data_IF_076603547568
#
_entry.id   IF_076603547568
#
_cell.length_a   1.000
_cell.length_b   1.000
_cell.length_c   1.000
_cell.angle_alpha   90.00
_cell.angle_beta   90.00
_cell.angle_gamma   90.00
#
_symmetry.space_group_name_H-M   'P 1'
#
loop_
_entity.id
_entity.type
_entity.pdbx_description
1 polymer ?
#
# COMPACT_ATOMS: atom_id res chain seq x y z
N UNK A 1 16.54 12.27 -5.99
CA UNK A 1 16.63 10.68 -5.78
C UNK A 1 16.84 9.88 -6.88
N UNK A 2 16.63 9.55 -7.90
CA UNK A 2 16.96 8.83 -8.94
C UNK A 2 18.46 8.88 -9.03
N UNK A 3 18.89 10.26 -9.71
CA UNK A 3 20.62 10.30 -9.42
C UNK A 3 21.32 9.46 -8.41
N UNK A 4 20.73 9.37 -7.04
CA UNK A 4 21.51 9.24 -5.76
C UNK A 4 21.31 7.66 -5.90
N UNK A 5 19.88 7.46 -6.25
CA UNK A 5 20.33 5.55 -6.45
C UNK A 5 21.01 5.11 -7.64
N UNK A 6 20.92 5.94 -8.84
CA UNK A 6 21.54 5.45 -10.24
C UNK A 6 23.09 5.72 -9.29
N UNK A 7 23.86 6.34 -8.82
CA UNK A 7 24.92 6.89 -8.42
C UNK A 7 25.75 5.58 -6.90
N UNK A 8 24.87 4.64 -6.44
CA UNK A 8 24.95 3.33 -6.17
C UNK A 8 25.14 2.18 -7.07
N UNK A 9 24.77 1.92 -8.22
CA UNK A 9 24.71 1.15 -9.28
C UNK A 9 25.85 0.97 -9.96
N UNK A 10 26.79 -0.22 -9.71
CA UNK A 10 27.86 -0.19 -10.64
C UNK A 10 27.55 0.56 -11.67
N UNK A 11 28.78 0.57 -12.69
CA UNK A 11 28.46 1.58 -13.91
C UNK A 11 27.91 0.56 -15.50
N UNK A 12 27.50 -0.50 -15.14
CA UNK A 12 26.99 -1.60 -16.28
C UNK A 12 25.84 -1.85 -15.82
N UNK A 13 25.27 -1.76 -14.53
CA UNK A 13 24.00 -1.75 -13.76
C UNK A 13 23.03 -0.60 -14.08
N UNK A 14 23.67 0.36 -14.02
CA UNK A 14 23.35 2.18 -14.38
C UNK A 14 23.02 2.26 -16.08
N UNK A 15 24.15 1.37 -16.63
CA UNK A 15 23.45 1.59 -18.03
C UNK A 15 22.05 0.63 -18.60
N UNK A 16 22.16 -0.66 -17.65
CA UNK A 16 21.15 -1.19 -18.03
C UNK A 16 19.43 -0.43 -17.43
N UNK A 17 19.79 0.40 -16.35
CA UNK A 17 18.64 0.22 -15.54
C UNK A 17 18.25 2.33 -16.92
N UNK A 18 18.93 2.86 -17.62
CA UNK A 18 19.06 3.90 -18.21
C UNK A 18 18.15 3.90 -19.81
N UNK A 19 19.02 2.50 -20.21
CA UNK A 19 18.40 1.51 -21.80
C UNK A 19 17.37 1.34 -21.37
N UNK A 20 16.70 0.66 -20.22
CA UNK A 20 15.19 0.14 -19.83
C UNK A 20 14.16 2.01 -19.97
N UNK A 21 14.68 2.46 -19.21
CA UNK A 21 13.87 4.01 -19.22
C UNK A 21 13.75 4.77 -20.81
N UNK A 22 14.63 4.44 -21.59
CA UNK A 22 14.38 5.06 -22.82
C UNK A 22 13.72 3.86 -23.69
N UNK A 23 14.09 2.79 -23.42
CA UNK A 23 13.35 1.48 -24.45
C UNK A 23 11.62 1.91 -24.30
N UNK A 24 11.50 1.72 -25.67
CA UNK A 24 9.79 2.20 -26.20
C UNK A 24 9.22 0.63 -25.91
N UNK A 25 9.49 -0.30 -25.94
CA UNK A 25 9.16 -1.22 -25.51
C UNK A 25 9.13 -1.35 -23.73
N UNK A 26 9.67 -1.10 -23.07
CA UNK A 26 8.76 -0.61 -22.15
C UNK A 26 8.03 -0.04 -21.68
N UNK A 27 7.67 0.94 -22.25
CA UNK A 27 6.21 1.94 -22.14
C UNK A 27 5.24 1.49 -22.55
N UNK A 28 5.55 1.11 -23.88
CA UNK A 28 4.25 0.76 -24.83
C UNK A 28 4.45 -0.74 -24.89
N UNK A 29 3.79 -1.55 -24.44
CA UNK A 29 3.94 -3.04 -24.44
C UNK A 29 2.26 -3.38 -23.84
N UNK A 30 1.86 -5.01 -23.86
CA UNK A 30 0.51 -4.92 -24.16
C UNK A 30 0.22 -5.03 -22.54
N UNK A 31 1.52 -5.10 -21.26
CA UNK A 31 0.93 -5.12 -20.25
C UNK A 31 1.00 -3.61 -19.52
N UNK A 32 1.98 -2.63 -20.26
CA UNK A 32 2.12 -1.38 -20.24
C UNK A 32 0.62 -0.57 -20.24
N UNK A 33 0.00 -1.02 -21.48
CA UNK A 33 -1.13 -0.42 -22.17
C UNK A 33 -2.42 -0.58 -21.09
N UNK A 34 -2.62 -1.74 -20.59
CA UNK A 34 -3.37 -1.84 -19.30
C UNK A 34 -3.33 -0.79 -18.28
N UNK A 35 -2.03 -1.01 -17.71
CA UNK A 35 -2.03 0.08 -16.52
C UNK A 35 -2.74 1.63 -17.11
N UNK A 36 -2.16 2.35 -18.13
CA UNK A 36 -2.88 3.25 -19.08
C UNK A 36 -4.35 3.63 -19.06
N UNK A 37 -4.80 1.97 -19.73
CA UNK A 37 -6.38 1.99 -19.42
C UNK A 37 -7.02 1.47 -17.94
N UNK A 38 -6.66 1.18 -17.32
CA UNK A 38 -6.61 0.93 -15.72
C UNK A 38 -6.84 2.68 -15.35
N UNK A 39 -5.65 3.05 -15.31
CA UNK A 39 -5.55 4.47 -14.59
C UNK A 39 -6.59 5.58 -15.33
N UNK A 40 -7.14 5.16 -16.77
CA UNK A 40 -8.02 6.53 -16.93
C UNK A 40 -9.03 6.06 -16.76
N UNK A 41 -9.77 4.91 -16.42
CA UNK A 41 -10.92 4.60 -16.28
C UNK A 41 -11.25 4.56 -14.89
N UNK A 42 -10.14 4.33 -13.66
CA UNK A 42 -10.24 4.48 -12.45
C UNK A 42 -10.40 5.67 -12.43
N UNK A 43 -9.71 6.73 -13.07
CA UNK A 43 -9.75 8.62 -12.99
C UNK A 43 -10.92 8.76 -13.02
N UNK A 44 -11.82 8.22 -14.18
CA UNK A 44 -13.03 8.55 -14.18
C UNK A 44 -14.21 8.07 -13.38
N UNK A 45 -13.96 7.00 -12.86
CA UNK A 45 -14.94 6.11 -11.87
C UNK A 45 -14.67 7.00 -10.81
N UNK A 46 -13.61 7.46 -10.36
CA UNK A 46 -13.88 8.24 -8.81
C UNK A 46 -14.28 9.59 -8.52
N UNK A 47 -14.09 10.37 -10.28
CA UNK A 47 -14.42 11.49 -10.21
C UNK A 47 -15.84 11.43 -10.13
N UNK A 48 -16.48 10.82 -11.07
CA UNK A 48 -17.58 10.60 -11.77
C UNK A 48 -18.63 10.22 -10.41
N UNK A 49 -18.24 9.10 -9.83
CA UNK A 49 -19.03 8.12 -9.22
C UNK A 49 -18.94 8.30 -7.98
N UNK A 50 -17.72 7.90 -7.12
CA UNK A 50 -17.27 7.54 -6.30
C UNK A 50 -17.05 8.87 -5.50
N UNK A 51 -17.00 9.64 -5.79
CA UNK A 51 -16.73 11.37 -5.09
C UNK A 51 -18.27 11.82 -4.92
N UNK A 52 -18.98 11.84 -5.83
CA UNK A 52 -20.08 12.31 -5.27
C UNK A 52 -20.98 11.51 -4.53
N UNK A 53 -20.90 9.81 -4.73
CA UNK A 53 -21.80 9.04 -4.13
C UNK A 53 -21.57 9.36 -2.42
N UNK A 54 -20.42 9.49 -1.80
CA UNK A 54 -19.63 9.50 0.14
C UNK A 54 -19.56 10.87 0.22
N UNK A 55 -19.99 12.10 -0.69
CA UNK A 55 -20.08 13.52 -0.37
C UNK A 55 -19.01 13.67 0.22
N UNK A 56 -18.53 14.79 0.82
CA UNK A 56 -16.98 15.31 1.37
C UNK A 56 -16.99 14.62 2.30
N UNK A 57 -15.38 14.43 2.64
CA UNK A 57 -14.56 13.98 4.04
C UNK A 57 -15.51 14.30 5.18
N UNK A 58 -15.81 15.87 4.89
CA UNK A 58 -16.36 16.69 6.14
C UNK A 58 -17.25 16.14 6.50
N UNK A 59 -18.36 15.73 6.08
CA UNK A 59 -19.83 15.11 6.19
C UNK A 59 -19.48 14.11 6.89
N UNK A 60 -18.29 12.61 6.64
CA UNK A 60 -18.08 11.75 7.79
C UNK A 60 -17.42 11.93 8.85
N UNK A 61 -16.56 13.16 9.06
CA UNK A 61 -16.07 13.73 10.02
C UNK A 61 -17.27 14.37 10.83
N UNK A 62 -18.01 15.09 10.45
CA UNK A 62 -19.07 15.68 11.84
C UNK A 62 -19.98 14.59 12.25
N UNK A 63 -20.17 13.54 11.40
CA UNK A 63 -21.28 12.40 11.77
C UNK A 63 -20.55 12.09 12.72
N UNK A 64 -19.46 11.46 12.95
CA UNK A 64 -18.17 10.48 13.85
C UNK A 64 -18.31 11.72 14.95
N UNK A 65 -18.15 13.09 14.74
CA UNK A 65 -18.05 14.31 15.52
C UNK A 65 -19.57 14.17 16.74
N UNK A 66 -20.15 14.07 16.11
CA UNK A 66 -21.46 14.70 16.26
C UNK A 66 -22.18 13.32 16.87
N UNK A 67 -21.76 11.88 16.88
CA UNK A 67 -22.16 10.69 17.36
C UNK A 67 -21.32 10.38 18.67
N UNK A 68 -20.09 10.85 18.55
CA UNK A 68 -19.26 10.70 19.80
C UNK A 68 -19.77 11.72 20.92
N UNK A 69 -20.08 12.98 20.70
CA UNK A 69 -20.35 13.97 21.70
C UNK A 69 -21.77 13.86 21.88
N UNK A 70 -22.85 13.11 21.14
CA UNK A 70 -24.27 12.45 21.85
C UNK A 70 -23.91 11.25 22.76
N UNK A 71 -22.83 10.74 22.45
CA UNK A 71 -22.49 9.59 23.24
C UNK A 71 -22.17 9.40 24.70
N UNK A 72 -20.73 10.41 24.96
CA UNK A 72 -19.74 10.68 25.86
C UNK A 72 -20.21 12.57 26.20
N UNK A 73 -20.82 13.34 25.61
CA UNK A 73 -20.90 14.45 26.24
C UNK A 73 -19.87 15.44 25.51
N UNK A 74 -19.41 16.69 25.58
CA UNK A 74 -18.55 17.01 25.18
C UNK A 74 -17.60 16.79 26.28
N UNK A 75 -16.38 17.08 25.71
CA UNK A 75 -15.03 16.53 26.79
C UNK A 75 -14.27 17.91 26.86
N UNK A 76 -13.91 17.44 28.45
CA UNK A 76 -13.09 18.74 29.31
C UNK A 76 -12.31 19.42 28.20
N UNK A 77 -12.21 20.87 28.18
CA UNK A 77 -11.55 21.77 26.89
C UNK A 77 -9.90 21.15 27.14
N UNK A 78 -9.30 20.81 26.79
CA UNK A 78 -7.81 20.38 26.31
C UNK A 78 -7.07 21.27 25.73
N UNK A 79 -6.69 22.38 26.43
CA UNK A 79 -5.79 23.52 25.40
C UNK A 79 -4.62 23.27 24.86
N UNK A 80 -4.22 22.69 24.09
CA UNK A 80 -2.62 22.64 23.12
C UNK A 80 -1.93 23.58 22.43
N UNK A 81 -1.26 23.37 22.41
CA UNK A 81 -0.36 24.45 21.22
C UNK A 81 -0.91 23.95 19.54
N UNK A 82 -1.45 24.68 18.75
CA UNK A 82 -1.68 24.79 17.82
C UNK A 82 -0.62 23.62 16.72
N UNK A 83 0.72 23.88 16.93
CA UNK A 83 1.84 23.13 16.24
C UNK A 83 2.12 21.85 16.87
N UNK A 84 2.22 21.37 18.17
CA UNK A 84 2.07 20.06 18.49
C UNK A 84 0.68 19.23 18.69
N UNK A 85 -0.61 19.93 18.06
CA UNK A 85 -1.99 19.60 18.06
C UNK A 85 -1.86 18.71 16.60
N UNK A 86 -1.17 19.80 15.77
CA UNK A 86 -0.95 19.31 14.06
C UNK A 86 0.21 18.25 14.07
N UNK A 87 1.09 18.09 14.47
CA UNK A 87 2.03 16.90 15.21
C UNK A 87 1.15 15.79 15.19
N UNK A 88 0.51 15.74 16.56
CA UNK A 88 0.26 14.88 17.17
C UNK A 88 -0.91 14.33 15.55
N UNK A 89 -2.04 15.20 15.57
CA UNK A 89 -2.77 14.50 14.60
C UNK A 89 -2.31 13.97 12.99
N UNK A 90 -1.24 14.76 12.68
CA UNK A 90 -0.67 14.13 11.55
C UNK A 90 0.24 13.13 11.55
N UNK A 91 0.81 12.36 12.98
CA UNK A 91 1.37 11.42 13.45
C UNK A 91 0.31 10.09 13.76
N UNK A 92 -0.88 10.62 14.08
CA UNK A 92 -2.12 9.32 14.29
C UNK A 92 -2.76 9.29 13.07
N UNK A 93 -2.83 10.28 12.16
CA UNK A 93 -3.55 9.56 10.66
C UNK A 93 -2.75 9.14 9.64
N UNK A 94 -1.40 9.31 10.06
CA UNK A 94 -0.49 8.95 9.24
C UNK A 94 -0.40 7.31 9.47
N UNK A 95 -0.16 6.86 10.56
CA UNK A 95 -0.33 5.42 11.44
C UNK A 95 -1.08 4.75 11.12
N UNK A 96 -2.39 5.14 11.03
CA UNK A 96 -4.12 4.70 10.97
C UNK A 96 -4.05 4.49 9.54
N UNK A 97 -3.82 5.55 9.25
CA UNK A 97 -3.79 5.28 7.18
C UNK A 97 -3.13 4.24 6.95
N UNK A 98 -1.76 3.87 7.27
CA UNK A 98 -0.90 3.64 7.00
C UNK A 98 -1.12 1.53 7.59
N UNK A 99 -1.08 2.10 8.38
CA UNK A 99 -1.91 0.54 8.86
C UNK A 99 -3.56 0.10 8.41
N UNK A 100 -3.99 0.66 7.84
CA UNK A 100 -5.68 0.50 7.14
C UNK A 100 -5.02 -0.16 5.75
N UNK A 101 -3.92 0.84 5.45
CA UNK A 101 -3.19 0.06 4.17
C UNK A 101 -2.83 -1.06 3.59
N UNK A 102 -1.88 -1.35 4.60
CA UNK A 102 -1.68 -2.71 5.71
C UNK A 102 -2.66 -3.77 5.63
N UNK A 103 -3.05 -3.63 6.12
CA UNK A 103 -4.54 -4.58 6.44
C UNK A 103 -5.52 -4.94 5.34
N UNK A 104 -5.45 -4.02 4.77
CA UNK A 104 -6.44 -4.20 3.27
C UNK A 104 -5.80 -5.22 2.31
N UNK A 105 -4.46 -4.76 1.95
CA UNK A 105 -3.53 -5.15 1.40
C UNK A 105 -3.73 -6.93 1.62
N UNK A 106 -3.15 -6.96 3.11
CA UNK A 106 -3.13 -8.11 3.28
C UNK A 106 -4.25 -9.14 3.55
N UNK A 107 -5.15 -8.58 3.62
CA UNK A 107 -7.26 -8.94 3.15
C UNK A 107 -6.63 -9.43 1.77
N UNK A 108 -6.63 -8.39 0.94
CA UNK A 108 -6.50 -8.62 -0.73
C UNK A 108 -5.97 -9.96 -0.59
N UNK A 109 -4.62 -10.36 -0.63
CA UNK A 109 -4.10 -11.56 -0.53
C UNK A 109 -4.44 -12.96 0.00
N UNK A 110 -5.28 -12.57 1.14
CA UNK A 110 -5.62 -13.86 2.12
C UNK A 110 -6.73 -14.12 1.66
N UNK A 111 -7.82 -13.40 1.18
CA UNK A 111 -9.55 -13.64 0.94
C UNK A 111 -9.88 -14.00 -0.44
N UNK A 112 -9.99 -15.36 -0.73
CA UNK A 112 -10.03 -15.36 -2.27
C UNK A 112 -11.29 -14.73 -3.24
N UNK A 113 -12.16 -13.74 -2.58
CA UNK A 113 -12.82 -12.61 -3.38
C UNK A 113 -12.51 -11.62 -3.70
N UNK A 114 -11.47 -11.25 -2.20
CA UNK A 114 -10.51 -10.15 -2.93
C UNK A 114 -9.37 -10.25 -4.06
N UNK A 115 -8.90 -11.06 -3.59
CA UNK A 115 -7.55 -11.68 -4.48
C UNK A 115 -8.03 -11.33 -5.78
N UNK A 116 -9.65 -12.32 -6.03
CA UNK A 116 -9.97 -11.88 -7.80
C UNK A 116 -9.78 -10.77 -8.12
N UNK A 117 -10.04 -9.58 -6.99
CA UNK A 117 -9.93 -8.02 -7.99
C UNK A 117 -8.63 -7.69 -7.96
N UNK A 118 -7.58 -7.82 -6.84
CA UNK A 118 -6.47 -7.52 -6.41
C UNK A 118 -5.64 -7.85 -7.60
N UNK A 119 -5.25 -9.64 -8.16
CA UNK A 119 -4.82 -10.30 -8.70
C UNK A 119 -5.07 -9.67 -10.07
N UNK A 120 -5.13 -8.48 -10.40
CA UNK A 120 -5.43 -7.25 -11.77
C UNK A 120 -4.56 -6.59 -11.86
N UNK A 121 -3.83 -6.41 -10.09
CA UNK A 121 -2.54 -5.83 -10.14
C UNK A 121 -1.34 -6.42 -10.45
N UNK A 122 -1.29 -7.16 -9.60
CA UNK A 122 -0.33 -9.17 -10.21
C UNK A 122 -0.37 -9.14 -11.12
N UNK A 123 -1.46 -9.02 -12.06
CA UNK A 123 -1.00 -9.23 -13.52
C UNK A 123 -0.06 -9.25 -14.42
N UNK A 124 0.90 -8.01 -14.19
CA UNK A 124 1.81 -6.89 -14.59
C UNK A 124 2.57 -7.85 -14.95
N UNK A 125 3.04 -8.29 -16.25
CA UNK A 125 4.80 -8.75 -16.53
C UNK A 125 5.95 -8.10 -16.46
N UNK A 126 5.04 -6.39 -16.89
CA UNK A 126 6.32 -5.24 -16.72
C UNK A 126 6.01 -4.34 -15.88
N UNK A 127 6.91 -4.52 -14.66
CA UNK A 127 6.62 -3.05 -14.07
C UNK A 127 7.35 -1.92 -14.36
N UNK A 128 6.19 -0.78 -14.09
CA UNK A 128 6.71 0.59 -14.10
C UNK A 128 6.15 1.05 -13.66
N UNK A 129 6.25 2.19 -13.42
CA UNK A 129 5.80 3.13 -12.52
C UNK A 129 4.29 3.65 -12.70
N UNK A 130 3.82 3.68 -13.81
CA UNK A 130 2.56 3.52 -13.69
C UNK A 130 1.74 1.96 -13.71
N UNK A 131 2.15 0.97 -13.12
CA UNK A 131 1.28 -0.02 -12.51
C UNK A 131 0.61 0.36 -11.26
N UNK A 132 1.29 0.67 -10.73
CA UNK A 132 0.49 1.21 -9.22
C UNK A 132 -1.16 2.17 -9.16
N UNK A 133 -1.52 2.30 -10.39
CA UNK A 133 -2.73 2.66 -11.33
C UNK A 133 -3.32 1.05 -12.10
N UNK A 134 -2.70 0.67 -12.07
CA UNK A 134 -3.40 -0.93 -12.36
C UNK A 134 -3.77 -1.76 -11.47
N UNK A 135 -4.80 -0.89 -11.18
CA UNK A 135 -5.65 -1.44 -9.83
C UNK A 135 -7.47 -1.81 -10.72
N UNK A 136 -8.11 -2.85 -10.25
CA UNK A 136 -9.47 -3.52 -10.34
C UNK A 136 -10.60 -2.23 -10.00
N UNK A 137 -11.53 -1.60 -11.14
CA UNK A 137 -12.26 -0.39 -10.54
C UNK A 137 -13.35 -0.73 -9.62
N UNK A 138 -13.42 -2.08 -9.02
CA UNK A 138 -14.06 -2.40 -7.26
C UNK A 138 -13.52 -2.43 -6.29
N UNK A 139 -11.71 -2.51 -6.61
CA UNK A 139 -10.97 -2.21 -5.72
C UNK A 139 -10.72 -1.23 -5.26
N UNK A 140 -10.44 -0.23 -6.06
CA UNK A 140 -10.51 1.52 -6.78
C UNK A 140 -11.41 1.81 -5.07
N UNK A 141 -12.93 1.26 -5.66
CA UNK A 141 -13.70 2.07 -4.75
C UNK A 141 -13.97 1.32 -3.14
N UNK A 142 -12.97 0.07 -2.94
CA UNK A 142 -12.92 -0.19 -1.84
C UNK A 142 -11.70 0.65 -1.15
N UNK A 143 -10.67 1.03 -1.54
CA UNK A 143 -9.66 1.29 -0.99
C UNK A 143 -9.98 2.99 -0.93
N UNK A 144 -10.82 3.46 -1.75
CA UNK A 144 -11.63 4.91 -1.59
C UNK A 144 -12.77 4.63 -0.49
N UNK A 145 -13.24 3.91 -0.11
CA UNK A 145 -14.32 3.52 1.06
C UNK A 145 -13.28 3.63 2.35
N UNK A 146 -12.32 3.00 2.44
CA UNK A 146 -11.10 2.93 3.60
C UNK A 146 -10.79 4.11 3.78
N UNK A 147 -9.99 4.75 2.30
CA UNK A 147 -9.83 6.13 2.88
C UNK A 147 -10.43 6.86 3.23
N UNK A 148 -12.45 7.27 3.04
CA UNK A 148 -13.17 8.24 3.56
C UNK A 148 -13.31 7.28 5.04
N UNK A 149 -13.46 6.61 5.66
CA UNK A 149 -13.55 5.80 7.02
C UNK A 149 -12.54 6.23 7.84
N UNK A 150 -11.25 6.01 7.49
CA UNK A 150 -9.96 5.94 8.01
C UNK A 150 -9.90 7.51 8.36
N UNK A 151 -10.13 8.50 7.67
CA UNK A 151 -10.07 9.74 7.35
C UNK A 151 -11.26 10.25 8.71
N UNK A 152 -12.43 9.95 8.39
CA UNK A 152 -13.80 10.48 9.08
C UNK A 152 -13.73 10.09 10.62
N UNK A 153 -13.29 8.58 10.87
CA UNK A 153 -12.80 8.14 12.22
C UNK A 153 -11.48 9.39 12.98
N UNK A 154 -10.50 9.13 12.36
CA UNK A 154 -9.61 10.11 12.69
C UNK A 154 -9.96 11.22 12.91
N UNK A 155 -10.20 12.30 12.14
CA UNK A 155 -10.57 13.68 12.15
C UNK A 155 -11.82 14.20 13.06
N UNK A 156 -12.79 13.10 12.89
CA UNK A 156 -13.91 13.09 13.70
C UNK A 156 -13.84 13.11 15.02
N UNK A 157 -12.60 12.04 15.66
CA UNK A 157 -12.56 12.14 17.03
C UNK A 157 -11.45 13.34 17.53
N UNK A 158 -10.24 13.81 16.52
CA UNK A 158 -9.82 14.97 16.71
C UNK A 158 -10.61 16.23 16.77
N UNK A 159 -11.35 16.54 15.73
CA UNK A 159 -12.89 17.38 15.81
C UNK A 159 -13.56 17.56 17.29
N UNK A 160 -14.20 16.09 17.73
CA UNK A 160 -14.77 15.66 18.78
C UNK A 160 -13.92 16.17 20.29
N UNK A 161 -12.41 16.01 20.32
CA UNK A 161 -11.64 16.21 21.38
C UNK A 161 -11.17 17.84 21.82
N UNK A 162 -10.90 18.60 20.49
CA UNK A 162 -10.36 19.47 19.97
C UNK A 162 -10.73 20.85 19.37
N UNK A 163 -12.24 20.68 18.78
CA UNK A 163 -12.81 21.08 18.46
C UNK A 163 -11.98 22.41 17.46
N UNK A 164 -12.24 23.88 18.08
CA UNK A 164 -12.08 24.90 17.50
C UNK A 164 -10.48 25.18 17.19
N UNK A 165 -9.66 24.29 17.66
CA UNK A 165 -8.06 24.31 17.40
C UNK A 165 -7.76 23.96 16.70
N UNK A 166 -8.34 22.39 15.55
CA UNK A 166 -8.11 22.15 14.82
C UNK A 166 -8.26 23.03 13.51
N UNK A 167 -7.33 23.47 12.70
CA UNK A 167 -7.56 24.43 11.71
C UNK A 167 -7.63 23.60 9.83
N UNK A 168 -8.34 24.09 8.88
CA UNK A 168 -9.27 22.96 8.13
C UNK A 168 -7.96 23.38 7.09
N UNK A 169 -7.22 24.15 7.51
CA UNK A 169 -4.97 24.19 6.89
C UNK A 169 -4.72 23.20 7.68
N UNK A 170 -4.60 22.69 8.52
CA UNK A 170 -3.96 21.39 9.21
C UNK A 170 -4.57 20.18 8.63
N UNK A 171 -5.60 19.72 8.23
CA UNK A 171 -6.26 18.85 7.82
C UNK A 171 -5.88 18.93 6.48
N UNK A 172 -6.17 19.75 5.39
CA UNK A 172 -5.38 19.73 3.97
C UNK A 172 -4.40 19.54 3.84
N UNK A 173 -3.24 20.26 4.85
CA UNK A 173 -1.89 20.11 4.60
C UNK A 173 -1.51 18.68 5.10
N UNK A 174 -2.12 17.72 5.66
CA UNK A 174 -1.24 16.84 6.20
C UNK A 174 -2.01 16.39 5.21
N UNK A 175 -2.95 15.88 4.45
CA UNK A 175 -3.39 15.26 3.34
C UNK A 175 -2.61 15.66 1.87
N UNK A 176 -2.29 16.67 1.86
CA UNK A 176 -1.48 16.81 0.85
C UNK A 176 0.13 15.85 1.03
N UNK A 177 0.80 16.54 2.18
CA UNK A 177 2.06 15.72 2.38
C UNK A 177 2.09 14.59 2.61
N UNK A 178 1.20 12.97 2.93
CA UNK A 178 0.83 12.60 2.93
C UNK A 178 0.67 11.50 1.23
N UNK A 179 -0.23 12.40 0.78
CA UNK A 179 -0.42 12.32 -0.90
C UNK A 179 1.22 12.47 -1.65
N UNK A 180 1.92 13.80 -1.76
CA UNK A 180 3.08 13.97 -1.64
C UNK A 180 4.11 12.72 -1.70
N UNK A 181 4.27 12.33 -0.39
CA UNK A 181 5.07 10.80 0.16
C UNK A 181 4.63 9.97 -0.50
N UNK A 182 2.97 9.77 -1.03
CA UNK A 182 2.87 8.00 -1.90
C UNK A 182 3.22 8.21 -2.36
N UNK A 183 2.76 9.85 -3.47
CA UNK A 183 3.35 9.60 -4.93
C UNK A 183 4.59 9.10 -5.25
N UNK A 184 5.38 9.74 -4.70
CA UNK A 184 6.82 9.61 -4.49
C UNK A 184 7.28 8.31 -4.55
N UNK A 185 7.04 7.76 -3.73
CA UNK A 185 7.52 6.65 -3.39
C UNK A 185 6.76 4.95 -3.86
N UNK A 186 5.40 5.33 -3.68
CA UNK A 186 4.60 4.48 -4.78
C UNK A 186 5.24 3.71 -5.82
N UNK A 187 5.35 5.05 -6.67
CA UNK A 187 6.07 5.08 -7.96
C UNK A 187 7.33 4.13 -8.38
N UNK A 188 8.49 4.69 -7.66
CA UNK A 188 9.46 3.63 -7.54
C UNK A 188 9.19 2.25 -6.99
N UNK A 189 8.42 1.99 -6.36
CA UNK A 189 8.17 0.81 -5.89
C UNK A 189 7.81 -0.21 -7.04
N UNK A 190 7.02 0.26 -8.05
CA UNK A 190 6.18 -0.59 -9.19
C UNK A 190 7.42 -0.33 -10.64
N UNK A 191 8.41 0.63 -10.23
CA UNK A 191 9.39 0.83 -10.80
C UNK A 191 10.16 -0.74 -11.25
N UNK A 192 11.44 -1.30 -12.84
CA UNK A 192 12.40 -2.30 -12.69
C UNK A 192 13.54 -1.14 -11.81
N UNK A 193 13.19 -0.40 -11.14
CA UNK A 193 14.93 -0.08 -10.39
C UNK A 193 15.05 -0.52 -9.29
N UNK A 194 15.98 -1.64 -9.13
CA UNK A 194 15.90 -2.48 -7.86
C UNK A 194 16.42 -1.39 -6.72
N UNK A 195 16.08 -0.93 -5.50
CA UNK A 195 16.31 -0.23 -4.20
C UNK A 195 16.22 -0.75 -2.77
N UNK A 196 16.80 -1.04 -2.56
CA UNK A 196 16.80 -2.03 -1.39
C UNK A 196 17.20 -0.60 -0.11
N UNK A 197 16.81 -0.89 1.08
CA UNK A 197 17.12 0.03 2.43
C UNK A 197 18.00 -0.73 3.22
N UNK A 198 18.08 -1.94 3.18
CA UNK A 198 19.17 -2.46 4.22
C UNK A 198 18.33 -2.97 5.33
N UNK A 199 19.02 -2.73 6.30
CA UNK A 199 18.76 -2.58 7.60
C UNK A 199 17.35 -1.51 7.75
N UNK A 200 17.12 -0.55 7.14
CA UNK A 200 15.96 0.42 7.43
C UNK A 200 14.65 -0.32 6.79
N UNK A 201 14.67 -1.72 5.92
CA UNK A 201 13.60 -2.35 5.52
C UNK A 201 13.32 -3.35 6.86
N UNK A 202 13.67 -2.78 7.95
CA UNK A 202 12.57 -3.20 9.16
C UNK A 202 11.70 -2.57 9.55
N UNK A 203 11.69 -1.07 8.91
CA UNK A 203 10.68 -0.50 9.53
C UNK A 203 10.23 0.17 8.10
N UNK A 204 11.13 0.18 7.07
CA UNK A 204 9.95 1.12 6.22
C UNK A 204 10.27 -0.08 4.77
N UNK A 205 9.00 0.31 4.34
CA UNK A 205 9.19 -0.85 2.58
C UNK A 205 9.94 -0.05 1.61
N UNK A 206 10.61 -0.81 1.34
CA UNK A 206 11.85 -0.69 -0.06
C UNK A 206 11.04 -0.97 -1.19
N UNK A 207 11.60 -0.25 -2.00
CA UNK A 207 11.06 -0.33 -3.99
C UNK A 207 11.52 -2.13 -4.06
N UNK A 208 12.94 -2.52 -3.60
CA UNK A 208 12.65 -4.06 -3.71
C UNK A 208 12.02 -4.88 -2.90
N UNK A 209 11.37 -4.38 -1.86
CA UNK A 209 10.74 -5.51 -0.85
C UNK A 209 9.17 -5.69 -1.76
N UNK A 210 8.98 -4.04 -2.27
CA UNK A 210 7.69 -4.68 -2.75
C UNK A 210 7.73 -4.92 -4.55
N UNK A 211 9.16 -5.08 -5.33
CA UNK A 211 9.40 -5.74 -6.22
C UNK A 211 9.02 -7.32 -5.61
N UNK A 212 9.61 -7.76 -4.57
CA UNK A 212 9.64 -9.45 -4.40
C UNK A 212 7.87 -9.62 -4.05
N UNK A 213 7.50 -8.84 -3.51
CA UNK A 213 6.02 -8.66 -3.33
C UNK A 213 5.26 -9.17 -5.05
N UNK A 214 5.58 -8.83 -5.54
CA UNK A 214 4.87 -8.79 -6.75
C UNK A 214 5.32 -9.98 -7.60
N UNK A 215 6.99 -10.67 -7.46
CA UNK A 215 6.73 -11.89 -8.01
C UNK A 215 6.23 -12.99 -7.88
N UNK A 216 6.64 -13.72 -8.63
CA UNK A 216 5.47 -14.76 -8.52
C UNK A 216 6.01 -15.77 -7.44
N UNK A 217 6.86 -16.03 -6.99
CA UNK A 217 7.72 -16.91 -6.14
C UNK A 217 7.14 -16.35 -4.67
N UNK A 218 7.08 -15.08 -4.78
CA UNK A 218 7.54 -14.74 -3.53
C UNK A 218 6.19 -13.33 -3.07
N UNK A 219 5.22 -13.72 -3.71
CA UNK A 219 3.91 -12.25 -3.28
C UNK A 219 3.20 -12.72 -1.78
N UNK A 220 4.05 -13.74 -1.12
CA UNK A 220 2.92 -13.68 0.10
C UNK A 220 3.68 -12.53 1.07
N UNK A 221 4.46 -12.00 0.70
CA UNK A 221 4.68 -11.10 2.08
C UNK A 221 4.49 -9.77 1.50
N UNK A 222 5.64 -8.73 2.50
CA UNK A 222 5.51 -7.45 2.39
C UNK A 222 4.24 -6.69 1.73
N UNK A 223 3.70 -6.89 2.39
CA UNK A 223 1.82 -5.87 2.12
C UNK A 223 2.13 -4.62 2.50
N UNK A 224 3.09 -4.16 3.24
CA UNK A 224 3.15 -2.59 3.81
C UNK A 224 2.79 -1.73 2.95
N UNK A 225 2.62 -0.24 2.68
CA UNK A 225 2.40 1.06 2.07
C UNK A 225 3.78 1.56 2.10
N UNK A 226 4.44 2.15 3.45
CA UNK A 226 5.20 3.05 3.48
C UNK A 226 5.64 2.35 5.18
N UNK A 227 5.34 1.87 6.05
CA UNK A 227 6.18 1.09 6.98
C UNK A 227 5.91 -0.71 6.89
N UNK A 228 7.15 -1.02 6.85
CA UNK A 228 7.01 -2.87 7.03
C UNK A 228 7.45 -2.91 8.07
N UNK A 229 7.12 -2.23 9.36
CA UNK A 229 6.77 -2.83 10.75
C UNK A 229 5.76 -3.29 10.98
N UNK A 230 4.41 -3.10 9.94
CA UNK A 230 3.06 -4.23 10.18
C UNK A 230 3.57 -5.41 9.91
N UNK A 231 4.32 -6.05 8.40
CA UNK A 231 4.54 -7.00 8.52
C UNK A 231 5.27 -7.72 8.73
N UNK A 232 6.48 -6.80 9.79
CA UNK A 232 7.10 -7.65 10.72
C UNK A 232 5.92 -7.98 12.03
N UNK A 233 5.13 -7.43 12.34
CA UNK A 233 4.43 -7.74 13.69
C UNK A 233 3.54 -8.76 13.20
N UNK A 234 3.45 -8.85 11.76
CA UNK A 234 2.76 -9.88 11.00
C UNK A 234 2.94 -11.55 10.60
N UNK A 235 4.42 -11.04 11.07
CA UNK A 235 5.57 -12.24 10.58
C UNK A 235 5.44 -12.27 8.89
N UNK A 236 5.02 -11.41 8.00
CA UNK A 236 5.31 -11.27 6.76
C UNK A 236 5.87 -10.71 6.01
N UNK A 237 7.49 -9.98 6.74
CA UNK A 237 8.32 -9.28 6.56
C UNK A 237 9.16 -10.11 5.62
N UNK A 238 9.51 -9.64 4.25
CA UNK A 238 10.66 -10.20 3.56
C UNK A 238 11.72 -9.45 3.62
N UNK A 239 12.80 -9.85 3.95
CA UNK A 239 14.09 -8.54 3.51
C UNK A 239 14.49 -8.71 1.76
N UNK A 240 14.98 -7.27 1.26
CA UNK A 240 15.08 -7.41 -0.42
C UNK A 240 16.73 -8.38 -0.59
N UNK A 241 17.39 -7.93 0.33
CA UNK A 241 18.66 -8.91 0.33
C UNK A 241 19.48 -8.60 -0.79
N UNK A 242 20.31 -9.36 -1.57
CA UNK A 242 21.15 -9.23 -3.12
C UNK A 242 20.27 -9.10 -3.80
N UNK A 243 20.38 -7.96 -5.01
CA UNK A 243 19.40 -8.05 -6.35
C UNK A 243 19.56 -9.33 -6.77
N UNK A 244 18.11 -9.74 -7.53
CA UNK A 244 18.01 -11.52 -8.35
C UNK A 244 17.53 -11.07 -9.40
N UNK A 245 16.99 -12.08 -10.03
CA UNK A 245 16.13 -12.43 -11.28
C UNK A 245 14.71 -12.22 -10.51
N UNK A 246 13.60 -11.16 -11.28
CA UNK A 246 12.21 -11.69 -10.57
C UNK A 246 11.49 -12.06 -12.17
N UNK A 247 10.59 -12.70 -11.61
CA UNK A 247 9.20 -12.92 -12.81
C UNK A 247 7.95 -12.56 -12.71
N UNK A 248 7.55 -11.68 -13.34
CA UNK A 248 6.29 -10.84 -12.63
C UNK A 248 4.75 -11.74 -13.79
N UNK A 249 3.61 -11.51 -12.82
CA UNK A 249 2.40 -11.87 -13.61
C UNK A 249 1.86 -12.83 -12.71
N UNK A 250 0.32 -13.59 -13.48
CA UNK A 250 0.40 -14.30 -12.31
C UNK A 250 0.74 -15.63 -12.67
N UNK A 251 0.92 -16.64 -12.09
CA UNK A 251 1.16 -18.06 -12.14
C UNK A 251 -0.44 -18.49 -12.78
N UNK A 252 0.13 -19.73 -14.11
CA UNK A 252 -0.72 -19.76 -14.79
C UNK A 252 -1.36 -21.54 -13.58
N UNK A 253 -2.40 -21.85 -13.83
CA UNK A 253 -3.62 -22.56 -13.39
C UNK A 253 -2.44 -24.10 -13.38
N UNK A 254 -1.64 -24.77 -14.64
CA UNK A 254 -0.44 -25.72 -14.44
C UNK A 254 0.27 -25.63 -13.31
N UNK A 255 1.10 -24.32 -12.71
CA UNK A 255 1.52 -24.17 -11.95
C UNK A 255 1.10 -24.53 -10.58
N UNK A 256 -0.24 -23.98 -10.66
CA UNK A 256 -0.48 -23.88 -9.08
C UNK A 256 -0.82 -25.53 -8.53
N UNK A 257 -1.37 -26.34 -9.41
CA UNK A 257 -1.27 -27.94 -8.93
C UNK A 257 -0.02 -28.39 -9.03
N UNK A 258 0.92 -28.07 -9.89
CA UNK A 258 2.10 -28.48 -9.20
C UNK A 258 2.83 -28.14 -8.04
N UNK A 259 2.57 -26.87 -7.58
CA UNK A 259 2.57 -26.31 -6.16
C UNK A 259 2.02 -26.75 -5.33
N UNK A 260 0.54 -27.30 -5.56
CA UNK A 260 -0.10 -28.07 -4.70
C UNK A 260 0.12 -29.02 -3.64
N UNK A 261 0.86 -29.76 -4.24
CA UNK A 261 1.63 -30.85 -3.55
C UNK A 261 1.46 -29.73 -2.23
N UNK A 262 1.28 -31.33 -1.29
CA UNK A 262 0.77 -30.88 -0.44
C UNK A 262 2.06 -30.41 1.17
N UNK A 263 2.27 -29.19 1.77
CA UNK A 263 2.93 -28.42 2.62
C UNK A 263 1.63 -29.34 4.18
N UNK A 264 0.57 -29.63 4.00
CA UNK A 264 -0.49 -30.39 4.83
C UNK A 264 0.54 -31.77 5.06
N UNK A 265 0.90 -32.42 4.48
CA UNK A 265 1.91 -33.93 4.90
C UNK A 265 2.95 -33.64 6.09
N UNK A 266 3.58 -32.15 5.61
CA UNK A 266 4.51 -32.13 6.40
C UNK A 266 4.34 -31.99 7.97
N UNK A 267 3.25 -31.46 8.01
CA UNK A 267 2.89 -31.02 9.41
C UNK A 267 1.99 -32.06 10.03
N UNK A 268 2.01 -33.23 9.42
CA UNK A 268 0.99 -34.61 9.78
C UNK A 268 1.93 -35.20 10.70
N UNK A 269 3.43 -35.51 9.56
CA UNK A 269 4.18 -36.29 9.74
C UNK A 269 5.03 -35.94 11.28
N UNK A 270 5.43 -34.65 11.02
CA UNK A 270 5.75 -34.03 12.65
C UNK A 270 5.05 -34.20 13.73
N UNK A 271 3.61 -34.63 13.92
CA UNK A 271 2.86 -34.51 15.12
C UNK A 271 3.28 -36.02 15.49
N UNK A 272 3.30 -37.17 14.78
CA UNK A 272 3.64 -38.44 15.06
C UNK A 272 5.00 -39.38 15.72
N UNK A 273 5.49 -38.67 16.13
CA UNK A 273 6.93 -39.62 16.54
C UNK A 273 7.20 -38.70 17.76
N UNK A 274 6.11 -38.44 18.94
CA UNK A 274 6.63 -38.36 20.35
C UNK A 274 6.13 -39.48 21.00
N UNK A 275 6.76 -40.99 20.84
CA UNK A 275 6.70 -42.05 21.61
C UNK A 275 7.74 -42.29 22.77
N UNK A 276 8.11 -41.37 23.80
CA UNK A 276 8.70 -42.26 24.91
C UNK A 276 9.64 -43.17 24.55
N UNK A 277 10.27 -42.72 25.19
CA UNK A 277 11.47 -43.49 26.14
C UNK A 277 12.26 -42.83 27.07
#
# INVERSE_FOLDING_TARGET
CVYVVLKSYAAKERQGVVRRLTDRNYWFNRSTAKDYGLMCLNAGLRTSLWLPLIGSQLVGTLVVARALRDYFGFPEPVIWDPVTLTILYTFIYFLVDDFSRFALHAAMHRVPLLWRLHSTHHSATTLTPFTVFRVHPVESGIYFFRAFITFSLVTGVFVWLFGRHLSIIDVVGVNAIGFIANAAFANLRHSHVWVGFGRLEHYFVSPAQHQLHHSIDLCRGNYGSVLSIWDRLAGTLELSGKRRPLTFGLVSQDRIEQSSQPVISAWLSTAGDSKVA
#
